data_IF_519317805983
#
_entry.id   IF_519317805983
#
_cell.length_a   1.000
_cell.length_b   1.000
_cell.length_c   1.000
_cell.angle_alpha   90.00
_cell.angle_beta   90.00
_cell.angle_gamma   90.00
#
_symmetry.space_group_name_H-M   'P 1'
#
loop_
_entity.id
_entity.type
_entity.pdbx_description
1 polymer ?
#
# COMPACT_ATOMS: atom_id res chain seq x y z
N UNK A 1 16.71 14.53 -10.53
CA UNK A 1 15.86 13.18 -10.57
C UNK A 1 15.63 12.99 -11.93
N UNK A 2 15.13 13.73 -12.81
CA UNK A 2 14.78 13.49 -14.35
C UNK A 2 16.18 13.78 -14.85
N UNK A 3 17.22 14.15 -14.85
CA UNK A 3 18.74 14.27 -15.38
C UNK A 3 19.65 13.27 -14.90
N UNK A 4 19.25 12.85 -13.95
CA UNK A 4 20.31 11.72 -13.43
C UNK A 4 19.88 10.08 -13.77
N UNK A 5 18.15 9.75 -13.63
CA UNK A 5 17.80 8.53 -13.93
C UNK A 5 16.95 9.01 -15.17
N UNK A 6 16.65 9.70 -15.93
CA UNK A 6 15.89 9.94 -16.98
C UNK A 6 14.07 9.55 -16.57
N UNK A 7 14.13 9.94 -15.47
CA UNK A 7 12.31 9.19 -14.86
C UNK A 7 11.98 10.66 -14.62
N UNK A 8 10.60 10.62 -15.36
CA UNK A 8 9.76 11.82 -14.79
C UNK A 8 8.89 11.80 -13.89
N UNK A 9 8.43 12.34 -13.41
CA UNK A 9 7.27 12.09 -12.31
C UNK A 9 5.59 12.36 -12.75
N UNK A 10 5.15 11.57 -12.51
CA UNK A 10 3.44 11.91 -12.52
C UNK A 10 2.77 12.56 -11.28
N UNK A 11 2.80 13.78 -11.59
CA UNK A 11 1.49 14.82 -10.66
C UNK A 11 0.18 14.23 -10.48
N UNK A 12 -0.36 13.62 -10.84
CA UNK A 12 -1.91 13.12 -11.16
C UNK A 12 -1.50 12.13 -9.85
N UNK A 13 0.16 10.93 -10.05
CA UNK A 13 -0.31 9.69 -9.18
C UNK A 13 -0.24 10.26 -8.00
N UNK A 14 1.11 11.67 -7.97
CA UNK A 14 1.90 11.88 -6.65
C UNK A 14 1.09 12.71 -5.75
N UNK A 15 0.63 12.46 -4.66
CA UNK A 15 0.51 12.77 -3.17
C UNK A 15 1.57 13.15 -2.20
N UNK A 16 1.01 14.10 -1.66
CA UNK A 16 2.36 15.20 -0.76
C UNK A 16 1.32 15.03 0.74
N UNK A 17 1.53 14.01 1.89
CA UNK A 17 0.95 13.98 3.21
C UNK A 17 2.11 15.27 4.02
N UNK A 18 1.22 16.34 4.57
CA UNK A 18 1.57 16.67 5.51
C UNK A 18 1.30 16.21 7.67
N UNK A 19 2.27 16.28 8.27
CA UNK A 19 1.93 15.96 9.99
C UNK A 19 2.33 17.05 10.46
N UNK A 20 1.63 17.86 11.19
CA UNK A 20 1.70 18.35 12.40
C UNK A 20 1.52 19.86 11.74
N UNK A 21 1.00 20.25 10.34
CA UNK A 21 0.83 21.39 9.62
C UNK A 21 -0.47 22.15 10.06
N UNK A 22 -0.82 23.50 9.68
CA UNK A 22 -2.17 24.34 9.64
C UNK A 22 -2.46 23.67 8.36
N UNK A 23 -3.87 24.27 8.11
CA UNK A 23 -4.59 23.92 6.84
C UNK A 23 -4.03 24.97 5.67
N UNK A 24 -3.81 26.22 6.11
CA UNK A 24 -3.33 27.29 5.09
C UNK A 24 -1.50 26.91 4.57
N UNK A 25 -1.02 26.41 5.99
CA UNK A 25 0.43 25.99 5.37
C UNK A 25 0.56 24.88 4.48
N UNK A 26 -0.25 23.79 4.78
CA UNK A 26 -0.54 22.70 3.41
C UNK A 26 -0.91 23.41 2.69
N UNK A 27 -1.86 24.12 2.38
CA UNK A 27 -2.11 24.69 0.80
C UNK A 27 -1.57 25.16 0.15
N UNK A 28 -0.68 26.04 0.74
CA UNK A 28 0.50 27.24 0.02
C UNK A 28 1.54 25.93 0.00
N UNK A 29 1.72 24.74 0.83
CA UNK A 29 3.15 24.09 0.08
C UNK A 29 2.72 23.32 -0.59
N UNK A 30 1.07 22.71 -1.00
CA UNK A 30 0.83 22.19 -2.20
C UNK A 30 0.84 22.62 -3.44
N UNK A 31 0.60 24.34 -3.14
CA UNK A 31 0.36 25.12 -4.44
C UNK A 31 1.78 25.30 -5.10
N UNK A 32 2.91 25.82 -3.52
CA UNK A 32 4.45 26.03 -4.55
C UNK A 32 4.98 24.49 -5.13
N UNK A 33 4.42 23.04 -4.59
CA UNK A 33 4.95 21.66 -4.85
C UNK A 33 4.47 21.54 -6.00
N UNK A 34 3.05 21.90 -6.75
CA UNK A 34 2.26 21.61 -7.48
C UNK A 34 2.05 20.08 -7.34
N UNK A 35 1.99 19.19 -6.07
CA UNK A 35 1.55 17.99 -5.93
C UNK A 35 0.21 18.61 -4.86
N UNK A 36 -0.45 17.67 -5.29
CA UNK A 36 -2.09 17.29 -4.12
C UNK A 36 -1.62 17.02 -2.84
N UNK A 37 -1.93 17.82 -1.71
CA UNK A 37 -2.30 17.22 -0.82
C UNK A 37 -3.21 15.97 -0.59
N UNK A 38 -2.33 14.93 0.12
CA UNK A 38 -2.85 13.80 0.62
C UNK A 38 -3.82 13.79 1.96
N UNK A 39 -4.76 12.80 2.04
CA UNK A 39 -5.01 12.75 2.89
C UNK A 39 -5.48 11.28 3.66
N UNK A 40 -5.55 11.11 4.84
CA UNK A 40 -5.16 9.76 5.44
C UNK A 40 -6.51 9.52 5.99
N UNK A 41 -7.40 8.50 5.46
CA UNK A 41 -6.76 6.75 5.92
C UNK A 41 -6.84 6.87 3.97
N UNK A 42 -5.30 6.42 3.56
CA UNK A 42 -5.44 6.44 2.17
C UNK A 42 -4.76 4.53 1.97
N UNK A 43 -4.46 4.27 0.41
CA UNK A 43 -4.08 3.01 -0.05
C UNK A 43 -2.62 3.16 -0.91
N UNK A 44 -1.71 2.22 -0.04
CA UNK A 44 -0.04 2.42 -0.49
C UNK A 44 0.02 0.89 -0.70
N UNK A 45 0.08 0.03 -2.36
CA UNK A 45 0.05 -0.91 -2.43
C UNK A 45 -0.76 -1.79 -2.24
N UNK A 46 -1.91 -1.24 -1.79
CA UNK A 46 -2.85 -1.83 -1.59
C UNK A 46 -3.30 -2.24 -0.55
N UNK A 47 -2.32 -1.75 0.55
CA UNK A 47 -2.23 -1.82 2.19
C UNK A 47 -3.38 0.02 2.34
N UNK A 48 -4.10 -0.54 3.69
CA UNK A 48 -4.27 0.70 3.93
C UNK A 48 -3.14 1.52 5.09
N UNK A 49 -3.25 2.72 4.41
CA UNK A 49 -1.96 3.35 5.20
C UNK A 49 -3.01 4.53 5.66
N UNK A 50 -2.59 4.39 7.32
CA UNK A 50 -3.47 5.72 8.35
C UNK A 50 -2.23 6.48 8.89
N UNK A 51 -2.25 7.55 9.24
CA UNK A 51 -1.29 8.51 10.27
C UNK A 51 -1.73 7.27 11.65
N UNK A 52 -2.89 6.42 12.13
CA UNK A 52 -2.12 5.81 13.15
C UNK A 52 -1.86 4.51 13.38
N UNK A 53 -1.52 3.93 14.39
CA UNK A 53 -1.06 2.47 14.04
C UNK A 53 -2.20 2.07 13.80
N UNK A 54 -1.60 1.40 12.60
CA UNK A 54 -2.63 0.13 12.17
C UNK A 54 -2.67 -1.18 13.30
N UNK A 55 -4.55 -1.26 12.84
CA UNK A 55 -4.98 -2.61 13.50
C UNK A 55 -4.53 -3.32 12.91
N UNK A 56 -4.70 -4.88 13.79
CA UNK A 56 -4.89 -6.07 13.34
C UNK A 56 -6.22 -6.26 12.45
N UNK A 57 -7.51 -5.50 12.87
CA UNK A 57 -8.40 -5.64 12.32
C UNK A 57 -8.79 -5.10 11.29
N UNK A 58 -7.62 -3.92 10.96
CA UNK A 58 -7.65 -3.11 9.56
C UNK A 58 -6.79 -4.19 8.58
N UNK A 59 -5.82 -5.04 8.82
CA UNK A 59 -5.48 -5.89 8.38
C UNK A 59 -6.03 -7.03 7.93
N UNK A 60 -7.20 -7.32 8.89
CA UNK A 60 -8.15 -8.72 8.96
C UNK A 60 -8.45 -8.96 7.62
N UNK A 61 -8.81 -8.34 6.42
CA UNK A 61 -9.17 -8.39 5.58
C UNK A 61 -8.34 -9.02 4.36
N UNK A 62 -7.63 -8.82 4.48
CA UNK A 62 -6.11 -9.28 4.02
C UNK A 62 -5.38 -10.56 4.05
N UNK A 63 -5.73 -10.89 5.50
CA UNK A 63 -5.19 -11.96 6.01
C UNK A 63 -6.44 -12.65 5.14
N UNK A 64 -7.67 -12.75 5.76
CA UNK A 64 -8.82 -13.48 5.01
C UNK A 64 -8.58 -13.87 3.51
N UNK A 65 -8.11 -12.61 2.24
CA UNK A 65 -7.35 -13.31 1.30
C UNK A 65 -6.56 -13.78 0.63
N UNK A 66 -5.60 -14.01 2.11
CA UNK A 66 -4.28 -14.70 1.69
C UNK A 66 -4.98 -15.98 2.02
N UNK A 67 -5.27 -16.51 2.97
CA UNK A 67 -5.64 -17.55 3.46
C UNK A 67 -7.02 -18.14 2.56
N UNK A 68 -7.91 -17.61 1.77
CA UNK A 68 -8.98 -17.93 0.85
C UNK A 68 -8.38 -18.68 -0.20
N UNK A 69 -7.46 -17.67 -0.81
CA UNK A 69 -6.15 -18.44 -1.40
C UNK A 69 -5.74 -19.76 -1.69
N UNK A 70 -4.92 -19.47 -0.48
CA UNK A 70 -4.20 -20.78 0.25
C UNK A 70 -5.38 -21.92 0.43
N UNK A 71 -6.37 -22.38 1.00
CA UNK A 71 -7.59 -22.90 1.07
C UNK A 71 -8.17 -23.22 -0.60
N UNK A 72 -8.31 -22.51 -1.42
CA UNK A 72 -8.11 -22.97 -2.27
C UNK A 72 -7.32 -23.72 -3.37
N UNK A 73 -5.95 -23.49 -3.08
CA UNK A 73 -4.92 -24.08 -3.75
C UNK A 73 -5.02 -25.62 -2.93
N UNK A 74 -5.25 -25.45 -1.56
CA UNK A 74 -5.36 -26.48 -0.67
C UNK A 74 -6.70 -27.82 -1.07
N UNK A 75 -7.66 -27.21 -1.84
CA UNK A 75 -9.05 -27.91 -2.26
C UNK A 75 -8.26 -28.26 -3.82
N UNK A 76 -7.35 -28.37 -4.46
CA UNK A 76 -6.70 -28.09 -5.79
C UNK A 76 -5.72 -29.54 -5.19
N UNK A 77 -5.92 -30.72 -5.25
CA UNK A 77 -5.50 -31.59 -4.87
C UNK A 77 -3.89 -32.17 -4.94
N UNK A 78 -3.20 -30.98 -4.33
CA UNK A 78 -1.92 -31.37 -3.75
C UNK A 78 -1.33 -32.13 -2.93
N UNK A 79 0.52 -32.46 -3.02
CA UNK A 79 0.41 -33.49 -2.03
C UNK A 79 1.04 -32.93 -0.95
N UNK A 80 1.37 -33.49 0.24
CA UNK A 80 1.43 -32.98 1.06
C UNK A 80 3.16 -32.31 1.28
N UNK A 81 3.87 -32.72 0.39
CA UNK A 81 4.93 -32.40 -0.03
C UNK A 81 4.92 -30.92 -0.84
N UNK A 82 4.06 -31.12 -1.76
CA UNK A 82 3.76 -29.88 -3.01
C UNK A 82 2.67 -28.67 -2.15
N UNK A 83 2.22 -28.69 -0.74
CA UNK A 83 1.98 -28.03 -0.34
C UNK A 83 2.73 -27.09 0.62
N UNK A 84 3.91 -27.69 0.97
CA UNK A 84 5.01 -27.09 1.71
C UNK A 84 5.69 -26.46 1.21
N UNK A 85 6.38 -26.77 -0.36
CA UNK A 85 6.65 -26.43 -1.17
C UNK A 85 5.93 -24.78 -2.03
N UNK A 86 4.40 -24.93 -2.22
CA UNK A 86 4.06 -23.83 -2.55
C UNK A 86 4.30 -22.56 -1.42
N UNK A 87 3.83 -23.18 -0.19
CA UNK A 87 3.90 -22.32 0.97
C UNK A 87 5.22 -21.63 0.91
N UNK A 88 6.55 -22.10 0.60
CA UNK A 88 7.89 -21.49 0.41
C UNK A 88 8.14 -21.09 -0.59
N UNK A 89 7.21 -20.96 -1.22
CA UNK A 89 7.55 -20.20 -2.72
C UNK A 89 6.52 -18.83 -2.75
N UNK A 90 5.39 -18.52 -1.96
CA UNK A 90 5.01 -17.88 -2.67
C UNK A 90 4.81 -16.54 -1.07
N UNK A 91 5.12 -17.55 0.11
CA UNK A 91 5.08 -16.98 1.39
C UNK A 91 6.32 -16.76 1.74
#
# INVERSE_FOLDING_TARGET
FKGWCGLDINAEKTEIFFGGNGKIEVSVLSAISGFKAGVFPTRYLGLPLDSARISFATLQPFVERITGKLHAWTAKSLSFTGKIRLVSSVI
#
